data_IF_977017369856
#
_entry.id   IF_977017369856
#
_cell.length_a   1.000
_cell.length_b   1.000
_cell.length_c   1.000
_cell.angle_alpha   90.00
_cell.angle_beta   90.00
_cell.angle_gamma   90.00
#
_symmetry.space_group_name_H-M   'P 1'
#
loop_
_entity.id
_entity.type
_entity.pdbx_description
1 polymer ?
#
# COMPACT_ATOMS: atom_id res chain seq x y z
N UNK A 1 -39.04 -2.38 -10.97
CA UNK A 1 -37.90 -2.29 -10.29
C UNK A 1 -36.79 -1.83 -11.05
N UNK A 2 -37.07 -1.24 -12.03
CA UNK A 2 -35.67 -0.55 -13.49
C UNK A 2 -35.39 0.78 -12.70
N UNK A 3 -34.10 1.25 -13.20
CA UNK A 3 -33.16 2.34 -12.68
C UNK A 3 -32.60 2.44 -11.93
N UNK A 4 -31.52 1.07 -10.77
CA UNK A 4 -30.95 1.40 -9.97
C UNK A 4 -29.45 1.32 -10.27
N UNK A 5 -29.27 1.48 -11.52
CA UNK A 5 -27.98 2.01 -12.28
C UNK A 5 -27.54 2.74 -13.51
N UNK A 6 -26.87 3.62 -14.01
CA UNK A 6 -26.99 4.31 -14.57
C UNK A 6 -26.14 3.42 -15.79
N UNK A 7 -26.36 3.26 -17.19
CA UNK A 7 -26.21 2.68 -18.46
C UNK A 7 -24.49 2.61 -18.35
N UNK A 8 -24.10 1.44 -18.51
CA UNK A 8 -22.60 1.49 -18.67
C UNK A 8 -21.97 1.72 -20.06
N UNK A 9 -22.77 2.07 -21.29
CA UNK A 9 -22.71 2.71 -22.35
C UNK A 9 -23.04 4.05 -22.66
N UNK A 10 -23.35 4.10 -21.71
CA UNK A 10 -24.31 6.38 -21.33
C UNK A 10 -22.77 6.20 -20.75
N UNK A 11 -22.89 5.90 -19.27
CA UNK A 11 -21.67 6.46 -18.27
C UNK A 11 -20.74 5.23 -18.07
N UNK A 12 -19.76 5.19 -18.32
CA UNK A 12 -19.08 4.15 -17.57
C UNK A 12 -18.32 4.61 -16.36
N UNK A 13 -18.06 5.30 -15.71
CA UNK A 13 -17.75 5.86 -14.71
C UNK A 13 -18.44 5.87 -13.63
N UNK A 14 -19.93 6.58 -13.92
CA UNK A 14 -20.73 6.37 -12.83
C UNK A 14 -21.39 5.10 -12.65
N UNK A 15 -21.88 4.04 -13.87
CA UNK A 15 -21.78 3.10 -13.63
C UNK A 15 -21.20 2.52 -12.99
N UNK A 16 -19.97 2.36 -12.76
CA UNK A 16 -19.02 1.58 -11.98
C UNK A 16 -19.61 1.93 -10.19
N UNK A 17 -19.09 3.13 -9.97
CA UNK A 17 -19.28 3.79 -9.07
C UNK A 17 -20.84 3.29 -8.70
N UNK A 18 -21.59 3.50 -8.80
CA UNK A 18 -23.12 3.11 -8.86
C UNK A 18 -22.85 1.64 -8.59
N UNK A 19 -22.28 0.52 -9.00
CA UNK A 19 -22.39 -0.78 -8.91
C UNK A 19 -21.88 -1.05 -7.51
N UNK A 20 -20.65 -0.43 -7.16
CA UNK A 20 -19.42 -0.63 -6.09
C UNK A 20 -20.21 -0.26 -4.44
N UNK A 21 -21.08 0.93 -4.77
CA UNK A 21 -21.38 1.32 -3.67
C UNK A 21 -23.27 0.75 -3.61
N UNK A 22 -23.90 0.54 -4.42
CA UNK A 22 -24.93 -0.07 -4.51
C UNK A 22 -25.04 -1.72 -4.05
N UNK A 23 -23.81 -2.77 -4.44
CA UNK A 23 -23.27 -4.07 -3.92
C UNK A 23 -22.75 -4.05 -2.80
N UNK A 24 -22.67 -3.02 -1.97
CA UNK A 24 -22.11 -2.64 -0.65
C UNK A 24 -20.62 -3.00 -0.20
N UNK A 25 -20.26 -2.15 -1.37
CA UNK A 25 -18.62 -3.44 -1.54
C UNK A 25 -17.69 -1.85 -0.87
N UNK A 26 -17.39 -1.21 -1.36
CA UNK A 26 -16.99 -0.25 -0.52
C UNK A 26 -17.63 1.22 -0.51
N UNK A 27 -17.03 2.21 0.59
CA UNK A 27 -17.32 3.62 0.33
C UNK A 27 -16.50 4.57 0.00
N UNK A 28 -16.39 5.91 -0.43
CA UNK A 28 -15.31 6.79 -0.02
C UNK A 28 -15.08 6.69 2.10
N UNK A 29 -13.71 7.07 2.16
CA UNK A 29 -13.36 7.74 3.59
C UNK A 29 -13.47 9.47 3.48
N UNK A 30 -13.34 9.70 4.65
CA UNK A 30 -13.24 11.25 5.06
C UNK A 30 -11.74 11.83 4.61
N UNK A 31 -10.34 10.54 4.07
CA UNK A 31 -9.40 10.80 3.41
C UNK A 31 -9.21 10.89 2.13
N UNK A 32 -9.28 11.97 1.16
CA UNK A 32 -9.28 12.05 -0.38
C UNK A 32 -8.37 10.75 -1.08
N UNK A 33 -8.95 9.86 -1.45
CA UNK A 33 -8.50 9.06 -2.43
C UNK A 33 -7.92 7.66 -1.90
N UNK A 34 -8.82 7.75 -0.21
CA UNK A 34 -8.93 6.01 0.04
C UNK A 34 -10.08 5.69 0.13
N UNK A 35 -10.18 4.65 0.51
CA UNK A 35 -11.60 3.96 0.73
C UNK A 35 -11.91 3.11 1.81
N UNK A 36 -13.43 3.27 2.31
CA UNK A 36 -13.27 2.18 3.75
C UNK A 36 -13.80 0.77 2.14
N UNK A 37 -13.46 -0.46 2.94
CA UNK A 37 -13.36 -1.29 2.44
C UNK A 37 -14.50 -2.00 3.12
N UNK A 38 -15.84 -2.16 2.40
CA UNK A 38 -16.68 -3.26 3.72
C UNK A 38 -16.70 -4.28 4.13
N UNK A 39 -17.63 -4.86 4.16
CA UNK A 39 -17.34 -6.62 4.79
C UNK A 39 -17.47 -7.56 3.77
N UNK A 40 -18.49 -7.09 3.06
CA UNK A 40 -18.74 -7.77 1.67
C UNK A 40 -17.57 -7.59 1.05
N UNK A 41 -16.94 -6.35 0.02
CA UNK A 41 -15.95 -6.36 -0.29
C UNK A 41 -14.31 -7.07 -0.18
N UNK A 42 -14.20 -6.72 1.47
CA UNK A 42 -13.36 -7.69 1.69
C UNK A 42 -13.11 -8.82 1.98
N UNK A 43 -14.50 -9.67 2.50
CA UNK A 43 -14.36 -10.83 2.09
C UNK A 43 -14.36 -11.62 0.68
N UNK A 44 -14.34 -10.77 -0.61
CA UNK A 44 -13.92 -11.04 -1.77
C UNK A 44 -12.35 -10.85 -1.79
N UNK A 45 -11.55 -9.89 -0.99
CA UNK A 45 -10.24 -9.87 -0.70
C UNK A 45 -9.58 -11.02 -0.05
N UNK A 46 -10.28 -11.80 1.13
CA UNK A 46 -9.73 -12.51 1.97
C UNK A 46 -9.60 -14.50 1.20
N UNK A 47 -10.81 -14.26 -0.05
CA UNK A 47 -11.17 -15.58 -0.72
C UNK A 47 -10.12 -15.26 -1.37
N UNK A 48 -9.37 -14.47 -2.61
CA UNK A 48 -8.84 -14.07 -2.82
C UNK A 48 -7.19 -14.22 -2.37
N UNK A 49 -6.68 -13.54 -1.24
CA UNK A 49 -5.92 -14.09 -0.36
C UNK A 49 -5.59 -15.32 0.03
N UNK A 50 -6.41 -15.52 0.65
CA UNK A 50 -6.43 -17.75 0.97
C UNK A 50 -6.21 -18.09 -0.56
N UNK A 51 -6.87 -17.83 -1.79
CA UNK A 51 -6.44 -18.74 -2.60
C UNK A 51 -4.76 -18.66 -3.09
N UNK A 52 -4.43 -17.60 -3.31
CA UNK A 52 -3.31 -17.11 -3.57
C UNK A 52 -1.93 -17.80 -2.96
N UNK A 53 -2.26 -17.24 -1.55
CA UNK A 53 -1.27 -17.64 -0.23
C UNK A 53 -1.05 -19.22 -0.45
N UNK A 54 -2.31 -19.80 -0.97
CA UNK A 54 -1.84 -21.53 -0.60
C UNK A 54 -0.81 -21.51 -2.28
N UNK A 55 -1.24 -20.97 -3.10
CA UNK A 55 -0.71 -20.70 -3.62
C UNK A 55 0.78 -20.70 -4.40
N UNK A 56 0.91 -19.99 -3.73
CA UNK A 56 2.32 -19.41 -3.46
C UNK A 56 3.12 -20.07 -2.63
N UNK A 57 2.17 -20.72 -1.45
CA UNK A 57 2.79 -21.73 0.05
C UNK A 57 3.58 -22.88 -0.82
N UNK A 58 2.81 -23.61 -2.05
CA UNK A 58 2.57 -24.54 -2.93
C UNK A 58 3.81 -24.58 -3.45
N UNK A 59 4.62 -23.30 -3.64
CA UNK A 59 5.75 -23.15 -4.50
C UNK A 59 7.11 -22.83 -3.50
N UNK A 60 6.69 -23.00 -2.55
CA UNK A 60 7.79 -22.57 -1.17
C UNK A 60 8.01 -21.49 -0.92
N UNK A 61 7.27 -20.13 -1.00
CA UNK A 61 7.42 -19.00 -0.68
C UNK A 61 6.71 -18.86 0.90
N UNK A 62 7.37 -18.45 1.82
CA UNK A 62 7.50 -18.52 2.72
C UNK A 62 6.61 -16.74 3.31
N UNK A 63 5.93 -16.57 3.92
CA UNK A 63 4.83 -14.74 4.17
C UNK A 63 6.05 -14.73 5.53
N UNK A 64 6.61 -13.12 5.12
CA UNK A 64 7.21 -12.04 5.83
C UNK A 64 6.37 -11.24 6.11
N UNK A 65 6.72 -10.09 6.98
CA UNK A 65 6.57 -8.49 7.26
C UNK A 65 7.54 -8.39 7.52
N UNK A 66 7.43 -6.46 6.29
CA UNK A 66 8.55 -5.74 6.36
C UNK A 66 7.77 -4.51 6.98
N UNK A 67 8.15 -3.65 7.90
CA UNK A 67 8.18 -2.41 8.42
C UNK A 67 7.19 -1.66 7.21
N UNK A 68 6.11 -0.55 7.80
CA UNK A 68 5.52 0.19 6.65
C UNK A 68 6.45 1.91 6.36
N UNK A 69 7.60 2.54 7.57
CA UNK A 69 8.36 3.50 7.27
C UNK A 69 9.38 2.91 6.73
N UNK A 70 10.09 3.84 5.89
CA UNK A 70 11.12 3.30 4.85
C UNK A 70 11.88 5.12 5.15
N UNK A 71 13.12 4.75 5.74
CA UNK A 71 14.50 6.04 5.63
C UNK A 71 14.07 6.77 4.20
N UNK A 72 13.35 7.50 4.34
CA UNK A 72 13.83 8.60 3.09
C UNK A 72 15.01 8.47 2.39
N UNK A 73 16.73 8.29 3.21
CA UNK A 73 17.76 7.98 2.65
C UNK A 73 17.99 6.52 2.00
N UNK A 74 16.97 5.64 1.63
CA UNK A 74 17.03 4.62 1.65
C UNK A 74 16.47 4.90 0.29
N UNK A 75 15.45 5.72 -0.25
CA UNK A 75 14.80 5.74 -1.23
C UNK A 75 15.56 6.93 -2.05
N UNK A 76 16.95 7.67 -1.65
CA UNK A 76 17.66 8.58 -2.15
C UNK A 76 18.59 7.68 -2.97
N UNK A 77 18.74 6.54 -2.61
CA UNK A 77 20.01 5.12 -3.25
C UNK A 77 19.61 5.22 -4.28
N UNK A 78 18.55 4.67 -4.49
CA UNK A 78 17.56 3.88 -5.43
C UNK A 78 16.96 4.95 -6.29
N UNK A 79 16.82 6.39 -6.35
CA UNK A 79 16.20 7.45 -6.75
C UNK A 79 17.45 7.46 -8.10
N UNK A 80 18.43 7.02 -8.53
CA UNK A 80 19.35 6.88 -9.68
C UNK A 80 18.61 6.07 -10.79
N UNK A 81 18.16 5.55 -10.23
CA UNK A 81 17.00 4.06 -11.55
C UNK A 81 15.68 4.50 -11.50
N UNK A 82 14.74 5.51 -10.69
CA UNK A 82 13.62 5.45 -10.95
C UNK A 82 13.13 6.85 -10.66
N UNK A 83 13.44 7.97 -12.02
CA UNK A 83 12.49 9.08 -11.45
C UNK A 83 11.37 9.21 -11.78
N UNK A 84 10.27 8.24 -11.60
CA UNK A 84 9.21 8.58 -11.46
C UNK A 84 8.51 8.19 -9.74
N UNK A 85 9.10 7.20 -8.82
CA UNK A 85 8.90 7.31 -7.67
C UNK A 85 8.80 7.95 -6.88
N UNK A 86 9.34 8.84 -6.39
CA UNK A 86 9.54 10.35 -5.71
C UNK A 86 7.98 11.06 -5.73
N UNK A 87 7.46 10.77 -6.75
CA UNK A 87 6.05 12.08 -7.13
C UNK A 87 4.90 11.56 -6.51
N UNK A 88 5.19 10.29 -5.53
CA UNK A 88 3.53 10.06 -5.31
C UNK A 88 4.29 9.52 -3.52
N UNK A 89 4.88 9.97 -2.77
CA UNK A 89 5.69 9.35 -1.73
C UNK A 89 4.12 9.94 -0.77
N UNK A 90 4.04 9.44 0.46
CA UNK A 90 3.41 10.28 1.95
C UNK A 90 4.54 10.12 2.45
N UNK A 91 4.90 11.39 3.21
CA UNK A 91 6.16 11.64 4.74
C UNK A 91 5.73 12.14 5.59
N UNK A 92 6.26 10.86 6.50
CA UNK A 92 6.12 11.79 8.02
C UNK A 92 7.04 12.54 8.83
N UNK A 93 7.02 13.61 9.23
CA UNK A 93 7.87 14.83 9.32
C UNK A 93 8.20 14.97 10.92
N UNK A 94 6.74 14.48 11.28
CA UNK A 94 7.19 14.77 13.05
C UNK A 94 6.15 13.80 13.68
N UNK A 95 6.95 13.08 14.94
CA UNK A 95 6.49 11.93 15.59
C UNK A 95 5.34 12.38 16.58
N UNK A 96 5.16 13.58 16.84
CA UNK A 96 3.95 13.59 18.54
C UNK A 96 2.90 15.49 17.61
N UNK A 97 1.86 14.66 18.14
CA UNK A 97 1.10 16.39 18.10
C UNK A 97 0.84 16.89 19.65
N UNK A 98 0.95 18.20 19.71
CA UNK A 98 0.02 18.92 21.08
C UNK A 98 -0.89 19.49 20.97
N UNK A 99 -1.67 19.79 22.53
CA UNK A 99 -2.48 21.05 22.62
C UNK A 99 -1.95 22.14 22.31
N UNK A 100 -3.13 22.57 21.64
CA UNK A 100 -2.97 24.24 21.33
C UNK A 100 -4.55 25.26 21.88
N UNK A 101 -4.29 26.08 22.77
CA UNK A 101 -5.15 26.74 23.40
C UNK A 101 -6.07 27.46 22.32
N UNK A 102 -5.56 27.18 21.12
CA UNK A 102 -6.10 28.59 20.01
C UNK A 102 -6.90 27.21 19.00
N UNK A 103 -6.17 26.32 18.57
CA UNK A 103 -6.00 25.74 17.12
C UNK A 103 -6.55 24.33 17.25
N UNK A 104 -6.49 24.07 18.78
CA UNK A 104 -6.77 22.67 19.15
C UNK A 104 -6.23 21.34 19.35
N UNK A 105 -5.36 20.90 18.28
CA UNK A 105 -4.53 19.72 18.35
C UNK A 105 -3.37 19.80 17.32
N UNK A 106 -2.74 20.05 17.52
CA UNK A 106 -1.30 20.33 16.02
C UNK A 106 -0.26 19.57 16.07
N UNK A 107 0.21 19.76 15.23
CA UNK A 107 1.61 18.99 15.17
C UNK A 107 2.45 20.12 15.75
N UNK A 108 3.37 19.20 16.77
CA UNK A 108 3.93 19.86 17.68
C UNK A 108 5.40 19.65 16.83
N UNK A 109 5.96 21.41 16.72
CA UNK A 109 7.45 22.13 15.98
C UNK A 109 8.23 21.62 16.37
N UNK A 110 8.71 20.69 17.59
CA UNK A 110 9.59 20.00 18.77
C UNK A 110 10.02 18.91 18.28
N UNK A 111 8.78 18.42 17.76
CA UNK A 111 8.66 17.03 17.56
C UNK A 111 8.93 16.31 16.24
N UNK A 112 10.37 17.03 15.37
CA UNK A 112 10.63 17.11 14.07
C UNK A 112 11.40 15.52 13.81
N UNK A 113 11.42 14.95 13.44
CA UNK A 113 12.25 13.66 12.91
C UNK A 113 13.66 13.75 12.81
N UNK A 114 14.94 13.42 13.33
CA UNK A 114 15.89 13.45 12.77
C UNK A 114 16.28 13.13 11.08
N UNK A 115 15.06 12.16 10.70
CA UNK A 115 15.32 11.74 9.02
C UNK A 115 13.51 11.49 8.90
N UNK A 116 12.98 12.12 7.59
CA UNK A 116 11.82 11.71 7.13
C UNK A 116 11.74 10.32 7.20
N UNK A 117 10.53 10.12 7.42
CA UNK A 117 10.26 9.02 7.22
C UNK A 117 9.26 8.80 5.97
N UNK A 118 9.31 7.56 5.12
CA UNK A 118 8.58 7.61 4.19
C UNK A 118 7.71 6.29 4.03
N UNK A 119 6.27 6.99 3.72
CA UNK A 119 4.89 5.50 4.28
C UNK A 119 4.89 5.17 2.68
N UNK A 120 5.46 3.42 2.69
CA UNK A 120 5.95 2.75 1.66
C UNK A 120 4.99 2.29 0.45
N UNK A 121 5.70 3.08 -0.43
CA UNK A 121 4.65 3.07 -2.16
C UNK A 121 5.31 1.59 -2.77
N UNK A 122 6.18 0.96 -2.25
CA UNK A 122 6.72 0.04 -2.35
C UNK A 122 7.58 -0.61 -1.61
N UNK A 123 8.11 -1.60 -1.61
CA UNK A 123 8.90 -2.53 -0.35
C UNK A 123 10.34 -2.75 -0.70
N UNK A 124 10.86 -2.70 -2.06
CA UNK A 124 11.92 -3.01 -2.80
C UNK A 124 13.31 -2.44 -2.19
N UNK A 125 13.53 -1.19 -1.41
CA UNK A 125 14.36 -0.45 -0.79
C UNK A 125 14.29 -1.23 0.52
N UNK A 126 13.47 -1.11 1.26
CA UNK A 126 13.48 -1.94 2.26
C UNK A 126 13.75 -3.46 2.22
N UNK A 127 13.36 -4.16 1.76
CA UNK A 127 13.37 -5.72 1.34
C UNK A 127 15.37 -6.10 1.25
N UNK A 128 15.48 -5.04 0.11
CA UNK A 128 16.88 -5.76 -0.49
C UNK A 128 17.77 -5.36 0.56
N UNK A 129 17.78 -3.76 1.10
CA UNK A 129 18.49 -3.74 2.24
C UNK A 129 18.75 -5.09 3.35
N UNK A 130 17.71 -5.24 3.96
CA UNK A 130 17.17 -6.59 4.80
C UNK A 130 17.90 -7.91 4.42
N UNK A 131 17.61 -8.19 2.94
CA UNK A 131 18.21 -8.87 2.39
C UNK A 131 19.62 -9.48 2.18
N UNK A 132 20.05 -8.00 2.10
CA UNK A 132 21.80 -8.54 2.18
C UNK A 132 22.09 -8.49 3.78
N UNK A 133 21.32 -8.43 4.30
CA UNK A 133 21.52 -8.81 5.96
C UNK A 133 21.54 -10.62 6.19
N UNK A 134 20.43 -11.20 5.16
CA UNK A 134 19.88 -12.44 5.29
C UNK A 134 21.20 -13.43 4.45
N UNK A 135 21.46 -13.20 2.94
CA UNK A 135 22.41 -13.60 2.47
C UNK A 135 23.93 -13.46 2.15
N UNK A 136 24.45 -14.44 3.42
CA UNK A 136 25.49 -14.51 3.98
C UNK A 136 26.47 -15.44 3.02
N UNK A 137 25.78 -16.53 2.13
CA UNK A 137 26.12 -17.97 1.62
C UNK A 137 25.26 -17.92 0.39
N UNK A 138 25.47 -18.80 -1.20
CA UNK A 138 24.88 -19.41 -1.71
C UNK A 138 23.81 -20.59 -1.23
N UNK A 139 24.23 -20.99 0.08
CA UNK A 139 23.07 -21.93 0.30
C UNK A 139 22.05 -21.52 1.11
N UNK A 140 22.02 -20.05 1.53
CA UNK A 140 20.84 -19.36 1.69
C UNK A 140 19.69 -19.37 0.85
N UNK A 141 20.56 -18.93 -0.52
CA UNK A 141 19.62 -18.91 -1.59
C UNK A 141 18.78 -20.54 -2.25
N UNK A 142 17.65 -20.59 -2.46
CA UNK A 142 16.86 -19.37 -3.06
C UNK A 142 15.58 -18.62 -1.90
N UNK A 143 15.84 -17.15 -1.54
CA UNK A 143 15.08 -16.66 -0.60
C UNK A 143 13.68 -16.38 -1.60
N UNK A 144 12.28 -17.04 -1.02
CA UNK A 144 10.89 -16.59 -1.60
C UNK A 144 10.26 -16.59 -0.75
N UNK A 145 10.35 -14.93 -0.99
CA UNK A 145 9.51 -14.42 -0.06
C UNK A 145 8.12 -13.51 -0.42
N UNK A 146 7.43 -13.70 0.58
CA UNK A 146 6.14 -13.16 0.21
C UNK A 146 5.31 -12.03 1.50
N UNK A 147 4.67 -11.14 1.19
CA UNK A 147 4.19 -10.22 2.05
C UNK A 147 2.68 -9.49 1.45
N UNK A 148 1.98 -9.40 2.49
CA UNK A 148 0.50 -9.18 2.30
C UNK A 148 0.64 -7.96 3.11
N UNK A 149 -0.10 -6.69 2.63
CA UNK A 149 -0.23 -5.31 3.00
C UNK A 149 -0.74 -4.26 2.35
N UNK A 150 -0.98 -3.36 3.26
CA UNK A 150 -1.45 -1.94 2.80
C UNK A 150 -0.30 -1.20 1.97
N UNK A 151 -0.46 -0.08 1.18
CA UNK A 151 0.36 0.59 0.70
C UNK A 151 -0.07 1.89 0.51
N UNK A 152 0.83 3.05 0.32
CA UNK A 152 0.21 4.22 0.11
C UNK A 152 0.90 4.79 -1.28
N UNK A 153 0.56 5.73 -2.28
CA UNK A 153 0.71 5.96 -2.93
C UNK A 153 -0.16 7.24 -3.57
N UNK A 154 0.13 8.66 -3.59
CA UNK A 154 -0.64 10.05 -3.31
C UNK A 154 -1.28 9.92 -4.68
N UNK A 155 -2.39 9.39 -5.14
CA UNK A 155 -2.41 9.60 -6.40
C UNK A 155 -4.24 10.63 -6.35
N UNK A 156 -3.84 11.42 -7.54
CA UNK A 156 -4.58 12.41 -7.20
C UNK A 156 -6.37 12.03 -8.13
N UNK A 157 -6.27 11.38 -9.11
CA UNK A 157 -7.57 10.94 -9.84
C UNK A 157 -7.32 8.99 -9.40
N UNK A 158 -8.36 9.24 -8.24
CA UNK A 158 -8.98 7.74 -7.59
C UNK A 158 -10.04 7.21 -8.25
N UNK A 159 -10.59 6.18 -8.14
CA UNK A 159 -11.67 5.53 -8.29
C UNK A 159 -11.80 3.82 -7.30
N UNK A 160 -12.76 3.75 -6.98
CA UNK A 160 -12.43 2.71 -5.87
C UNK A 160 -12.18 1.67 -6.11
N UNK A 161 -11.12 0.24 -5.74
CA UNK A 161 -10.40 -0.50 -5.74
C UNK A 161 -9.72 -0.57 -7.51
N UNK A 162 -9.65 0.30 -8.31
CA UNK A 162 -9.37 0.62 -9.46
C UNK A 162 -8.01 1.36 -8.96
N UNK A 163 -8.20 2.46 -8.55
CA UNK A 163 -6.92 3.29 -8.54
C UNK A 163 -7.28 4.00 -6.57
N UNK A 164 -6.41 4.09 -5.82
CA UNK A 164 -6.75 4.51 -4.44
C UNK A 164 -5.62 4.87 -3.86
N UNK A 165 -5.49 6.31 -3.07
CA UNK A 165 -4.61 6.72 -2.45
C UNK A 165 -3.74 5.46 -1.17
N UNK A 166 -4.55 4.49 -0.83
CA UNK A 166 -4.23 3.81 0.03
C UNK A 166 -5.25 2.17 -0.41
N UNK A 167 -4.44 1.36 -0.84
CA UNK A 167 -4.83 -0.36 -0.81
C UNK A 167 -4.15 -1.11 -0.90
N UNK A 168 -4.90 -2.35 -0.44
CA UNK A 168 -4.12 -3.33 0.01
C UNK A 168 -3.32 -4.59 -1.17
N UNK A 169 -2.47 -5.14 -0.94
CA UNK A 169 -1.70 -5.84 -1.91
C UNK A 169 -0.92 -7.10 -1.13
N UNK A 170 -0.22 -8.02 -2.33
CA UNK A 170 0.63 -8.78 -1.83
C UNK A 170 1.74 -8.16 -3.01
N UNK A 171 3.07 -8.06 -2.20
CA UNK A 171 4.57 -8.68 -3.04
C UNK A 171 5.09 -9.82 -3.03
N UNK A 172 5.45 -10.25 -3.58
CA UNK A 172 6.66 -11.64 -3.83
C UNK A 172 8.00 -11.03 -4.03
N UNK A 173 8.86 -11.48 -3.52
CA UNK A 173 10.40 -10.75 -3.66
C UNK A 173 11.33 -11.54 -3.41
N UNK A 174 11.97 -12.41 -4.50
CA UNK A 174 12.86 -13.61 -4.63
C UNK A 174 14.30 -13.63 -5.02
N UNK A 175 15.01 -14.05 -4.32
CA UNK A 175 16.90 -13.70 -4.83
C UNK A 175 17.26 -15.98 -5.15
N UNK A 176 18.16 -15.42 -6.16
CA UNK A 176 18.47 -16.71 -6.40
C UNK A 176 19.61 -16.96 -7.29
N UNK A 177 20.39 -17.73 -6.85
CA UNK A 177 21.91 -18.28 -7.39
C UNK A 177 21.91 -17.63 -8.77
N UNK A 178 20.73 -18.61 -9.51
CA UNK A 178 21.29 -18.81 -11.45
C UNK A 178 19.91 -17.85 -11.45
#
# INVERSE_FOLDING_TARGET
MADILTKRTEDYAQWYNDLVLKADLAEHSDVRGCMVIKPHGYAIWEKMQSALDAMFKATGHVNAYFPLFIPKSYLAKEASHVEGFAKECAVVTHYRLKSDPVHGVVVDPEAELEEELIVRPTSETIIWNTYRGWVKSYRDLPLLINQWANVVRWEMRTRLFLRTAEFLWQEGHTAHAT
#
